data_IF_656815377175
#
_entry.id   IF_656815377175
#
_cell.length_a   1.000
_cell.length_b   1.000
_cell.length_c   1.000
_cell.angle_alpha   90.00
_cell.angle_beta   90.00
_cell.angle_gamma   90.00
#
_symmetry.space_group_name_H-M   'P 1'
#
loop_
_entity.id
_entity.type
_entity.pdbx_description
1 polymer ?
#
# COMPACT_ATOMS: atom_id res chain seq x y z
N UNK A 1 38.74 5.98 39.14
CA UNK A 1 37.96 6.90 38.26
C UNK A 1 37.67 6.44 37.35
N UNK A 2 37.01 5.18 37.28
CA UNK A 2 36.58 4.03 36.17
C UNK A 2 34.41 4.16 36.26
N UNK A 3 34.09 3.68 37.56
CA UNK A 3 32.92 3.74 37.94
C UNK A 3 32.29 4.84 37.65
N UNK A 4 32.70 5.79 37.05
CA UNK A 4 31.49 6.58 36.90
C UNK A 4 31.53 6.79 35.72
N UNK A 5 31.98 6.07 34.48
CA UNK A 5 31.59 5.76 33.25
C UNK A 5 30.54 4.42 32.80
N UNK A 6 30.76 3.55 33.72
CA UNK A 6 29.89 2.17 33.59
C UNK A 6 28.10 2.63 33.62
N UNK A 7 28.35 3.69 35.11
CA UNK A 7 27.09 4.34 35.55
C UNK A 7 26.20 5.22 34.52
N UNK A 8 26.54 5.63 33.91
CA UNK A 8 26.13 6.70 32.92
C UNK A 8 25.80 5.57 31.50
N UNK A 9 26.23 4.78 30.90
CA UNK A 9 26.16 3.52 30.41
C UNK A 9 24.48 2.84 30.47
N UNK A 10 24.70 2.37 31.66
CA UNK A 10 23.33 1.70 32.19
C UNK A 10 22.09 2.28 32.11
N UNK A 11 22.07 3.82 32.60
CA UNK A 11 21.46 4.83 32.46
C UNK A 11 20.50 5.14 30.94
N UNK A 12 21.20 4.61 30.16
CA UNK A 12 20.83 5.05 28.26
C UNK A 12 19.75 3.85 27.84
N UNK A 13 20.11 2.82 28.62
CA UNK A 13 18.78 1.48 28.16
C UNK A 13 17.91 2.27 29.15
N UNK A 14 17.37 2.73 29.47
CA UNK A 14 16.12 3.26 30.60
C UNK A 14 15.36 3.64 29.33
N UNK A 15 15.37 4.46 28.13
CA UNK A 15 14.44 4.90 27.22
C UNK A 15 14.40 4.18 26.11
N UNK A 16 13.40 3.68 26.31
CA UNK A 16 12.91 2.67 25.09
C UNK A 16 12.78 3.10 23.66
N UNK A 17 12.58 4.79 23.52
CA UNK A 17 13.11 5.76 22.86
C UNK A 17 14.47 5.58 21.85
N UNK A 18 15.54 5.21 22.30
CA UNK A 18 16.72 5.33 21.91
C UNK A 18 17.05 4.23 20.69
N UNK A 19 16.59 3.59 21.21
CA UNK A 19 16.36 2.32 20.45
C UNK A 19 15.93 2.09 19.21
N UNK A 20 14.67 2.79 18.76
CA UNK A 20 14.35 3.07 17.81
C UNK A 20 14.57 3.98 16.72
N UNK A 21 15.26 4.47 17.17
CA UNK A 21 16.44 5.67 16.54
C UNK A 21 17.68 5.04 15.63
N UNK A 22 18.13 4.05 16.13
CA UNK A 22 19.08 3.06 15.62
C UNK A 22 18.68 2.59 14.40
N UNK A 23 17.53 1.94 14.66
CA UNK A 23 16.99 1.01 13.54
C UNK A 23 16.29 1.26 12.08
N UNK A 24 16.10 2.84 12.17
CA UNK A 24 15.61 3.25 10.44
C UNK A 24 16.90 4.20 10.30
N UNK A 25 18.03 3.40 10.26
CA UNK A 25 19.35 3.86 9.30
C UNK A 25 19.77 3.02 8.33
N UNK A 26 19.47 2.06 8.32
CA UNK A 26 19.89 1.81 7.16
C UNK A 26 18.82 0.71 5.73
N UNK A 27 17.70 1.86 5.85
CA UNK A 27 17.00 1.44 4.67
C UNK A 27 16.76 2.51 3.55
N UNK A 28 17.78 3.37 3.67
CA UNK A 28 17.21 5.15 3.34
C UNK A 28 18.28 5.83 2.61
N UNK A 29 19.01 4.30 1.65
CA UNK A 29 20.23 4.86 0.77
C UNK A 29 19.60 5.04 -0.81
N UNK A 30 18.56 4.45 -0.81
CA UNK A 30 18.32 4.55 -2.50
C UNK A 30 16.99 5.48 -2.86
N UNK A 31 17.13 6.70 -3.40
CA UNK A 31 16.04 7.28 -3.33
C UNK A 31 16.00 8.72 -4.00
N UNK A 32 18.19 9.24 -4.31
CA UNK A 32 18.16 10.61 -4.61
C UNK A 32 19.66 10.30 -5.12
N UNK A 33 19.10 9.93 -6.41
CA UNK A 33 20.21 10.24 -7.29
C UNK A 33 19.88 10.07 -8.89
N UNK A 34 18.80 11.55 -9.29
CA UNK A 34 18.06 11.58 -10.65
C UNK A 34 18.22 10.56 -11.98
N UNK A 35 18.16 11.07 -13.27
CA UNK A 35 17.13 11.15 -14.03
C UNK A 35 17.01 9.87 -15.14
N UNK A 36 15.80 10.08 -15.57
CA UNK A 36 15.46 9.29 -16.47
C UNK A 36 16.55 8.86 -17.58
N UNK A 37 16.89 7.67 -18.40
CA UNK A 37 16.97 6.91 -19.36
C UNK A 37 17.60 5.71 -18.96
N UNK A 38 16.94 4.05 -19.72
CA UNK A 38 17.53 3.50 -20.30
C UNK A 38 17.36 2.01 -19.29
N UNK A 39 17.01 0.97 -20.14
CA UNK A 39 17.13 -0.46 -19.89
C UNK A 39 17.88 -1.39 -18.90
N UNK A 40 18.13 -1.70 -18.13
CA UNK A 40 19.13 -2.77 -17.41
C UNK A 40 18.40 -3.97 -16.36
N UNK A 41 18.80 -4.94 -16.72
CA UNK A 41 17.94 -6.51 -15.61
C UNK A 41 18.80 -6.24 -14.75
N UNK A 42 18.67 -6.52 -13.14
CA UNK A 42 19.84 -7.25 -12.46
C UNK A 42 18.85 -8.17 -11.56
N UNK A 43 18.89 -9.24 -11.84
CA UNK A 43 18.01 -10.14 -10.46
C UNK A 43 19.16 -10.90 -9.36
N UNK A 44 18.71 -11.77 -8.77
CA UNK A 44 19.20 -12.21 -7.59
C UNK A 44 19.20 -11.89 -6.52
N UNK A 45 18.82 -12.27 -5.15
CA UNK A 45 18.80 -11.95 -4.25
C UNK A 45 18.28 -12.76 -2.77
N UNK A 46 17.86 -13.92 -2.58
CA UNK A 46 17.55 -14.72 -1.32
C UNK A 46 16.24 -14.52 -1.08
N UNK A 47 15.76 -15.58 -1.52
CA UNK A 47 15.09 -16.75 -0.36
C UNK A 47 14.95 -16.37 0.95
N UNK A 48 13.85 -16.23 1.38
CA UNK A 48 13.61 -16.39 3.13
C UNK A 48 12.76 -15.43 3.74
N UNK A 49 11.23 -15.19 3.83
CA UNK A 49 10.10 -15.03 4.57
C UNK A 49 9.12 -16.54 4.80
N UNK A 50 9.59 -17.27 5.78
CA UNK A 50 8.63 -18.36 5.85
C UNK A 50 7.41 -17.36 6.38
N UNK A 51 6.35 -18.42 6.10
CA UNK A 51 5.02 -17.35 6.43
C UNK A 51 4.25 -17.37 8.05
N UNK A 52 4.83 -15.90 8.41
CA UNK A 52 3.69 -15.66 9.67
C UNK A 52 2.43 -15.60 9.46
N UNK A 53 1.49 -16.91 9.21
CA UNK A 53 -0.27 -16.76 9.33
C UNK A 53 -0.21 -17.26 10.25
N UNK A 54 -1.07 -16.97 11.77
CA UNK A 54 -0.86 -17.42 12.80
C UNK A 54 -0.90 -16.81 14.06
N UNK A 55 -1.15 -15.69 14.21
CA UNK A 55 -2.56 -15.41 14.92
C UNK A 55 -2.73 -14.16 15.14
N UNK A 56 -4.10 -14.20 14.90
CA UNK A 56 -4.83 -12.75 14.81
C UNK A 56 -6.33 -12.94 13.89
N UNK A 57 -6.88 -14.05 13.89
CA UNK A 57 -8.29 -14.42 13.23
C UNK A 57 -9.29 -13.30 14.51
N UNK A 58 -9.23 -12.20 14.15
CA UNK A 58 -10.27 -11.27 14.17
C UNK A 58 -11.37 -11.42 12.89
N UNK A 59 -12.68 -11.36 12.85
CA UNK A 59 -12.83 -11.93 11.70
C UNK A 59 -12.84 -10.72 10.54
N UNK A 60 -12.61 -11.11 9.41
CA UNK A 60 -12.60 -10.05 8.41
C UNK A 60 -13.55 -9.78 7.63
N UNK A 61 -15.01 -9.64 8.46
CA UNK A 61 -16.17 -9.55 8.29
C UNK A 61 -16.42 -8.24 9.55
N UNK A 62 -15.90 -8.01 10.98
CA UNK A 62 -15.99 -6.73 11.75
C UNK A 62 -15.22 -5.51 11.50
N UNK A 63 -14.13 -5.55 10.40
CA UNK A 63 -13.83 -4.22 10.04
C UNK A 63 -14.60 -3.07 9.41
N UNK A 64 -14.80 -2.17 10.77
CA UNK A 64 -15.62 -0.98 10.36
C UNK A 64 -15.85 -0.18 9.01
N UNK A 65 -16.79 -0.05 8.36
CA UNK A 65 -16.98 0.55 7.35
C UNK A 65 -16.33 2.42 7.37
N UNK A 66 -15.60 2.71 6.30
CA UNK A 66 -15.15 3.60 6.55
C UNK A 66 -15.91 5.11 6.99
N UNK A 67 -15.79 6.01 7.35
CA UNK A 67 -16.52 7.05 7.26
C UNK A 67 -16.99 7.69 6.07
N UNK A 68 -18.37 8.60 6.04
CA UNK A 68 -19.03 8.75 5.03
C UNK A 68 -18.21 9.96 4.52
N UNK A 69 -18.65 10.52 3.41
CA UNK A 69 -17.76 12.16 2.71
C UNK A 69 -16.53 12.06 3.18
N UNK A 70 -15.66 11.12 3.27
CA UNK A 70 -13.98 11.56 3.35
C UNK A 70 -13.49 10.57 2.43
N UNK A 71 -12.37 11.07 2.19
CA UNK A 71 -11.37 10.72 1.13
C UNK A 71 -10.84 9.66 0.87
N UNK A 72 -10.99 8.81 1.85
CA UNK A 72 -10.52 6.73 1.62
C UNK A 72 -11.92 6.45 1.26
N UNK A 73 -12.92 6.75 1.95
CA UNK A 73 -14.55 6.09 1.40
C UNK A 73 -14.53 6.36 -0.25
N UNK A 74 -14.07 7.47 -0.35
CA UNK A 74 -14.38 7.64 -2.55
C UNK A 74 -13.01 6.33 -2.86
N UNK A 75 -11.54 6.81 -2.57
CA UNK A 75 -11.10 6.02 -2.54
C UNK A 75 -11.46 4.12 -2.87
N UNK A 76 -12.21 3.92 -1.69
CA UNK A 76 -12.62 2.65 -1.73
C UNK A 76 -14.04 1.95 -2.53
N UNK A 77 -14.60 3.12 -2.73
CA UNK A 77 -15.66 2.95 -3.41
C UNK A 77 -15.31 3.00 -5.22
N UNK A 78 -14.20 4.21 -5.45
CA UNK A 78 -13.64 3.83 -6.84
C UNK A 78 -13.31 2.41 -7.17
N UNK A 79 -12.50 1.58 -5.96
CA UNK A 79 -11.63 0.32 -6.23
C UNK A 79 -13.05 -0.23 -6.55
N UNK A 80 -14.28 -0.54 -5.61
CA UNK A 80 -15.26 -1.47 -5.78
C UNK A 80 -15.89 -1.32 -6.88
N UNK A 81 -16.23 -0.04 -7.70
CA UNK A 81 -16.35 -0.05 -8.85
C UNK A 81 -15.31 -0.61 -9.76
N UNK A 82 -13.96 -0.67 -9.57
CA UNK A 82 -12.95 -1.34 -10.70
C UNK A 82 -13.43 -2.76 -10.44
N UNK A 83 -13.27 -2.96 -9.40
CA UNK A 83 -13.68 -4.70 -9.07
C UNK A 83 -14.49 -5.21 -10.32
N UNK A 84 -15.97 -4.46 -9.73
CA UNK A 84 -17.30 -4.58 -10.90
C UNK A 84 -17.09 -4.35 -12.15
N UNK A 85 -15.85 -3.76 -12.73
CA UNK A 85 -15.85 -3.80 -13.74
C UNK A 85 -15.11 -5.01 -14.46
N UNK A 86 -13.89 -5.30 -13.21
CA UNK A 86 -13.22 -6.16 -13.81
C UNK A 86 -14.23 -8.23 -13.78
N UNK A 87 -15.16 -7.71 -13.03
CA UNK A 87 -16.06 -9.08 -12.83
C UNK A 87 -17.05 -8.90 -14.32
N UNK A 88 -17.07 -7.78 -14.74
CA UNK A 88 -18.03 -7.83 -15.70
C UNK A 88 -17.44 -8.22 -17.24
N UNK A 89 -16.03 -7.96 -17.07
CA UNK A 89 -15.66 -7.99 -17.73
C UNK A 89 -15.15 -9.74 -17.86
N UNK A 90 -14.71 -9.86 -17.11
CA UNK A 90 -14.57 -11.60 -16.70
C UNK A 90 -15.93 -12.57 -17.57
N UNK A 91 -16.58 -12.14 -16.73
CA UNK A 91 -18.34 -12.71 -17.24
C UNK A 91 -18.75 -12.36 -19.05
N UNK A 92 -18.08 -11.52 -19.56
CA UNK A 92 -18.13 -11.21 -20.75
C UNK A 92 -17.53 -12.45 -21.47
N UNK A 93 -17.16 -11.60 -23.05
CA UNK A 93 -17.05 -11.90 -24.22
C UNK A 93 -15.46 -11.80 -24.25
N UNK A 94 -14.54 -12.61 -22.98
CA UNK A 94 -12.97 -12.62 -22.90
C UNK A 94 -12.55 -13.17 -24.17
N UNK A 95 -11.51 -12.49 -24.87
CA UNK A 95 -10.52 -13.23 -25.49
C UNK A 95 -10.06 -14.63 -24.82
N UNK A 96 -9.39 -15.89 -25.38
CA UNK A 96 -9.42 -17.03 -24.82
C UNK A 96 -7.92 -16.55 -24.38
N UNK A 97 -6.68 -15.88 -24.89
CA UNK A 97 -5.50 -15.56 -24.15
C UNK A 97 -5.66 -14.80 -22.83
N UNK A 98 -6.59 -14.27 -22.44
CA UNK A 98 -7.27 -13.42 -21.70
C UNK A 98 -7.58 -13.73 -20.19
N UNK A 99 -8.80 -15.00 -20.19
CA UNK A 99 -9.41 -15.85 -19.38
C UNK A 99 -8.99 -15.63 -18.37
N UNK A 100 -7.09 -16.64 -18.12
CA UNK A 100 -7.03 -16.84 -16.62
C UNK A 100 -6.21 -15.39 -16.20
N UNK A 101 -6.10 -14.42 -17.07
CA UNK A 101 -5.43 -13.23 -16.74
C UNK A 101 -6.78 -12.60 -15.73
N UNK A 102 -8.15 -12.05 -16.71
CA UNK A 102 -9.46 -11.38 -15.98
C UNK A 102 -9.58 -12.42 -14.91
N UNK A 103 -9.46 -13.27 -14.50
CA UNK A 103 -9.76 -14.01 -13.42
C UNK A 103 -8.59 -13.79 -12.04
N UNK A 104 -7.25 -13.71 -12.59
CA UNK A 104 -6.24 -13.30 -11.93
C UNK A 104 -6.62 -11.73 -11.14
N UNK A 105 -6.37 -11.08 -12.26
CA UNK A 105 -7.13 -9.35 -12.19
C UNK A 105 -8.57 -9.45 -10.79
N UNK A 106 -9.54 -9.91 -10.81
CA UNK A 106 -10.36 -10.03 -9.98
C UNK A 106 -9.88 -10.48 -8.66
N UNK A 107 -8.99 -11.63 -8.44
CA UNK A 107 -8.90 -12.23 -6.93
C UNK A 107 -7.93 -11.15 -6.45
N UNK A 108 -6.65 -10.06 -7.41
CA UNK A 108 -6.39 -8.92 -6.74
C UNK A 108 -6.75 -8.05 -6.41
N UNK A 109 -8.09 -7.81 -7.25
CA UNK A 109 -8.90 -6.44 -6.78
C UNK A 109 -9.55 -7.03 -5.45
N UNK A 110 -9.90 -8.35 -5.55
CA UNK A 110 -10.96 -8.76 -4.12
C UNK A 110 -9.59 -8.73 -3.28
N UNK A 111 -8.42 -9.09 -3.27
CA UNK A 111 -7.19 -9.28 -2.41
C UNK A 111 -6.89 -7.27 -2.01
N UNK A 112 -6.94 -6.79 -2.87
CA UNK A 112 -6.93 -5.38 -2.95
C UNK A 112 -7.71 -4.05 -1.95
N UNK A 113 -9.12 -4.85 -2.30
CA UNK A 113 -10.07 -4.28 -1.33
C UNK A 113 -9.90 -4.35 -0.08
N UNK A 114 -10.07 -5.76 0.19
CA UNK A 114 -9.42 -6.21 1.98
C UNK A 114 -8.59 -5.10 2.75
N UNK A 115 -7.68 -4.64 1.99
CA UNK A 115 -6.15 -4.30 2.66
C UNK A 115 -6.72 -2.40 2.57
N UNK A 116 -7.25 -2.33 1.51
CA UNK A 116 -8.26 -0.98 1.18
C UNK A 116 -8.81 -0.63 1.99
N UNK A 117 -9.58 -1.05 2.72
CA UNK A 117 -10.67 -0.91 3.82
C UNK A 117 -9.83 -1.12 5.00
N UNK A 118 -9.33 -1.76 5.54
CA UNK A 118 -8.28 -1.58 6.58
C UNK A 118 -7.55 -0.25 6.89
N UNK A 119 -7.01 -0.22 5.55
CA UNK A 119 -6.12 1.18 5.47
C UNK A 119 -7.11 2.74 5.49
N UNK A 120 -8.46 2.39 5.03
CA UNK A 120 -9.08 3.30 5.34
C UNK A 120 -9.54 3.38 6.68
N UNK A 121 -9.84 2.31 7.52
CA UNK A 121 -10.29 2.22 9.03
C UNK A 121 -8.83 3.00 9.75
N UNK A 122 -7.90 2.69 9.53
CA UNK A 122 -6.55 3.43 10.00
C UNK A 122 -6.77 4.57 9.88
N UNK A 123 -6.68 5.30 8.99
CA UNK A 123 -6.77 6.68 8.41
C UNK A 123 -8.01 7.57 9.01
N UNK A 124 -9.34 7.09 9.50
CA UNK A 124 -10.39 7.27 10.10
C UNK A 124 -9.96 7.42 11.41
N UNK A 125 -9.08 6.76 12.44
CA UNK A 125 -8.40 6.63 13.54
C UNK A 125 -7.24 8.13 13.44
N UNK A 126 -6.98 7.80 12.20
CA UNK A 126 -5.62 9.34 12.63
C UNK A 126 -6.46 10.86 12.11
N UNK A 127 -7.59 10.42 11.20
CA UNK A 127 -8.16 12.12 11.70
C UNK A 127 -8.98 12.33 13.19
N UNK A 128 -9.21 11.07 13.06
CA UNK A 128 -9.95 11.44 14.65
C UNK A 128 -8.95 11.84 16.07
N UNK A 129 -7.96 11.52 15.91
CA UNK A 129 -6.85 11.51 16.64
C UNK A 129 -6.18 12.84 16.39
N UNK A 130 -6.20 13.12 15.33
CA UNK A 130 -5.42 14.45 14.87
C UNK A 130 -7.02 15.42 15.27
N UNK A 131 -7.85 15.51 15.09
CA UNK A 131 -9.41 16.46 15.38
C UNK A 131 -8.69 16.28 17.26
N UNK A 132 -8.72 15.14 17.96
CA UNK A 132 -8.69 15.83 19.50
C UNK A 132 -7.19 16.45 19.87
N UNK A 133 -6.57 16.36 18.81
CA UNK A 133 -4.64 16.51 19.18
C UNK A 133 -5.29 18.29 19.19
N UNK A 134 -6.07 18.30 18.31
CA UNK A 134 -6.33 19.93 18.09
C UNK A 134 -6.97 20.53 18.81
N UNK A 135 -8.14 19.60 19.56
CA UNK A 135 -8.79 20.35 20.74
C UNK A 135 -8.40 20.40 21.76
N UNK A 136 -7.41 19.19 22.39
CA UNK A 136 -6.04 19.68 23.73
C UNK A 136 -5.40 20.85 23.12
N UNK A 137 -4.94 21.29 21.90
CA UNK A 137 -3.87 21.81 21.54
C UNK A 137 -4.88 23.63 21.92
N UNK A 138 -5.99 23.89 21.87
CA UNK A 138 -6.35 24.60 22.17
C UNK A 138 -6.73 25.08 23.56
N UNK A 139 -7.13 23.81 24.41
CA UNK A 139 -6.64 24.02 26.05
C UNK A 139 -5.62 24.22 26.65
N UNK A 140 -4.36 23.90 25.84
CA UNK A 140 -3.51 24.01 26.35
C UNK A 140 -2.75 25.49 26.45
N UNK A 141 -2.18 26.11 27.37
CA UNK A 141 -1.44 27.48 27.00
C UNK A 141 0.16 27.00 26.37
N UNK A 142 0.54 26.06 26.39
CA UNK A 142 1.45 25.76 25.60
C UNK A 142 1.48 24.55 24.24
N UNK A 143 0.64 25.29 23.44
CA UNK A 143 0.15 24.80 21.84
C UNK A 143 1.25 24.29 21.30
N UNK A 144 2.85 24.98 21.67
CA UNK A 144 4.06 24.81 20.74
C UNK A 144 4.52 23.17 21.25
N UNK A 145 4.20 22.63 22.23
CA UNK A 145 4.90 21.03 22.47
C UNK A 145 3.70 19.91 21.66
N UNK A 146 2.49 20.69 21.00
CA UNK A 146 1.80 19.59 20.49
C UNK A 146 1.91 19.46 18.82
N UNK A 147 2.49 20.72 18.57
CA UNK A 147 2.84 21.05 17.32
C UNK A 147 3.65 19.58 16.67
N UNK A 148 4.92 19.40 17.05
CA UNK A 148 5.24 18.14 16.47
C UNK A 148 4.85 17.32 16.49
N UNK A 149 3.97 16.37 17.25
CA UNK A 149 3.26 15.08 16.95
C UNK A 149 2.40 15.60 16.17
N UNK A 150 1.32 16.40 16.06
CA UNK A 150 0.56 16.67 14.97
C UNK A 150 0.76 16.90 13.53
N UNK A 151 2.35 17.50 13.53
CA UNK A 151 2.90 17.40 12.58
C UNK A 151 3.17 15.87 12.02
N UNK A 152 4.05 15.24 13.10
CA UNK A 152 4.40 13.82 12.04
C UNK A 152 2.86 13.08 11.83
N UNK A 153 1.71 13.08 12.52
CA UNK A 153 0.29 12.91 12.33
C UNK A 153 0.28 13.28 10.63
N UNK A 154 -0.23 14.26 10.72
CA UNK A 154 -0.21 14.47 9.68
C UNK A 154 0.84 13.98 8.28
N UNK A 155 1.67 14.34 8.42
CA UNK A 155 2.69 13.84 7.64
C UNK A 155 2.47 12.31 6.84
N UNK A 156 2.01 11.42 8.41
CA UNK A 156 1.83 10.10 8.07
C UNK A 156 0.33 9.80 7.60
N UNK A 157 -0.57 10.88 7.81
CA UNK A 157 -1.56 10.80 7.04
C UNK A 157 -1.73 10.99 5.32
N UNK A 158 -0.69 11.80 4.90
CA UNK A 158 -0.85 12.27 3.62
C UNK A 158 -0.23 11.08 3.05
N UNK A 159 0.81 10.19 3.83
CA UNK A 159 1.38 9.35 2.73
C UNK A 159 0.40 8.18 3.15
N UNK A 160 -0.36 7.70 4.24
CA UNK A 160 -0.98 6.79 3.64
C UNK A 160 -1.87 6.92 2.68
N UNK A 161 -2.93 8.10 2.43
CA UNK A 161 -4.13 8.65 1.64
C UNK A 161 -3.05 8.32 -0.11
N UNK A 162 -1.80 9.13 -0.03
CA UNK A 162 -1.06 8.95 -1.41
C UNK A 162 -0.48 7.71 -1.72
N UNK A 163 -0.58 6.69 -0.72
CA UNK A 163 -0.24 5.05 -1.14
C UNK A 163 -1.15 4.31 -1.53
N UNK A 164 -2.45 4.60 -0.62
CA UNK A 164 -3.94 4.39 -0.92
C UNK A 164 -4.28 4.90 -2.64
N UNK A 165 -4.63 5.90 -2.96
CA UNK A 165 -4.73 6.65 -4.19
C UNK A 165 -3.69 5.83 -5.01
N UNK A 166 -2.41 6.04 -5.62
CA UNK A 166 -1.55 5.33 -6.49
C UNK A 166 -1.97 3.39 -6.49
N UNK A 167 -2.41 3.14 -5.32
CA UNK A 167 -2.39 1.88 -5.32
C UNK A 167 -3.74 1.48 -5.63
N UNK A 168 -5.06 2.41 -5.75
CA UNK A 168 -6.56 2.62 -6.24
C UNK A 168 -6.22 2.47 -7.79
N UNK A 169 -5.40 3.80 -8.58
CA UNK A 169 -4.90 3.97 -9.70
C UNK A 169 -4.16 2.43 -10.55
N UNK A 170 -3.30 1.73 -9.83
CA UNK A 170 -3.20 0.33 -10.28
C UNK A 170 -3.64 -0.27 -10.75
N UNK A 171 -5.13 -0.67 -10.05
CA UNK A 171 -6.35 -1.06 -10.04
C UNK A 171 -6.81 -0.54 -11.92
N UNK A 172 -6.91 0.67 -11.60
CA UNK A 172 -7.60 1.20 -12.67
C UNK A 172 -6.98 1.20 -13.76
N UNK A 173 -5.63 1.10 -13.71
CA UNK A 173 -4.66 0.96 -15.12
C UNK A 173 -4.76 -0.62 -15.39
N UNK A 174 -4.62 -1.69 -14.68
CA UNK A 174 -4.82 -3.01 -14.73
C UNK A 174 -5.87 -3.36 -15.80
N UNK A 175 -7.63 -2.42 -15.16
CA UNK A 175 -8.55 -2.47 -16.01
C UNK A 175 -8.46 -2.11 -17.59
N UNK A 176 -8.05 -0.98 -17.90
CA UNK A 176 -7.75 -0.37 -18.87
C UNK A 176 -6.29 -0.67 -19.68
N UNK A 177 -5.60 -1.67 -19.74
CA UNK A 177 -4.81 -2.52 -20.07
C UNK A 177 -5.43 -3.49 -20.79
N UNK A 178 -6.31 -4.20 -19.92
CA UNK A 178 -6.99 -5.95 -20.23
C UNK A 178 -7.99 -5.55 -21.34
N UNK A 179 -9.02 -3.87 -21.31
CA UNK A 179 -9.55 -3.49 -22.12
C UNK A 179 -8.72 -3.16 -23.54
N UNK A 180 -7.98 -2.70 -23.35
CA UNK A 180 -7.04 -2.36 -24.53
C UNK A 180 -6.84 -3.69 -25.58
N UNK A 181 -5.93 -4.72 -24.65
CA UNK A 181 -5.44 -6.05 -24.85
C UNK A 181 -6.88 -6.69 -25.28
N UNK A 182 -8.18 -6.65 -24.67
CA UNK A 182 -9.13 -7.04 -25.63
C UNK A 182 -9.54 -6.97 -27.16
N UNK A 183 -9.27 -5.74 -27.74
CA UNK A 183 -9.83 -5.26 -28.63
C UNK A 183 -8.19 -5.45 -29.82
N UNK A 184 -7.08 -5.73 -28.97
CA UNK A 184 -6.33 -5.98 -30.12
C UNK A 184 -6.54 -6.76 -30.93
N UNK A 185 -6.10 -6.85 -32.62
CA UNK A 185 -6.90 -7.98 -33.36
C UNK A 185 -5.00 -9.02 -33.16
N UNK A 186 -4.80 -9.16 -32.90
CA UNK A 186 -3.52 -9.80 -32.46
C UNK A 186 -4.03 -10.80 -31.52
N UNK A 187 -4.55 -10.39 -30.24
CA UNK A 187 -5.23 -11.33 -29.62
C UNK A 187 -6.58 -12.05 -29.84
N UNK A 188 -7.31 -11.20 -30.55
CA UNK A 188 -8.94 -11.54 -31.01
C UNK A 188 -8.46 -12.56 -32.31
N UNK A 189 -7.83 -12.38 -33.45
CA UNK A 189 -7.41 -13.13 -34.63
C UNK A 189 -6.99 -14.09 -34.56
N UNK A 190 -5.96 -15.02 -33.35
CA UNK A 190 -5.08 -15.27 -33.44
C UNK A 190 -3.65 -15.26 -34.47
N UNK A 191 -3.43 -14.25 -35.01
CA UNK A 191 -2.04 -13.50 -35.79
C UNK A 191 -1.17 -13.96 -34.45
N UNK A 192 -0.18 -14.06 -35.09
CA UNK A 192 0.81 -14.28 -34.46
C UNK A 192 1.71 -12.57 -33.78
N UNK A 193 1.38 -12.75 -32.51
CA UNK A 193 1.78 -11.51 -31.78
C UNK A 193 3.16 -11.23 -32.74
N UNK A 194 3.48 -9.92 -32.88
CA UNK A 194 4.39 -9.30 -33.66
C UNK A 194 5.73 -9.64 -32.71
N UNK A 195 6.79 -9.61 -32.71
CA UNK A 195 7.65 -9.87 -32.00
C UNK A 195 8.32 -8.53 -31.16
N UNK A 196 7.80 -8.32 -30.21
CA UNK A 196 8.31 -7.14 -29.00
C UNK A 196 7.40 -6.96 -28.39
N UNK A 197 5.82 -7.38 -28.22
CA UNK A 197 5.15 -7.05 -26.96
C UNK A 197 4.31 -8.30 -26.61
N UNK A 198 4.85 -9.16 -25.52
CA UNK A 198 4.29 -10.10 -24.53
C UNK A 198 2.80 -9.70 -23.68
N UNK A 199 1.70 -9.22 -23.98
CA UNK A 199 0.35 -8.89 -23.91
C UNK A 199 0.41 -9.46 -22.20
N UNK A 200 0.41 -10.37 -22.61
CA UNK A 200 0.29 -11.35 -21.01
C UNK A 200 1.46 -11.22 -19.82
N UNK A 201 2.43 -10.24 -20.53
CA UNK A 201 3.73 -10.31 -19.48
C UNK A 201 3.37 -8.65 -19.10
N UNK A 202 2.93 -7.75 -20.08
CA UNK A 202 2.56 -6.75 -19.15
C UNK A 202 1.54 -6.97 -18.14
N UNK A 203 0.21 -7.50 -18.16
CA UNK A 203 -0.55 -7.67 -17.90
C UNK A 203 0.13 -8.42 -16.23
N UNK A 204 0.81 -9.19 -16.16
CA UNK A 204 1.74 -9.82 -15.19
C UNK A 204 2.34 -9.23 -14.45
N UNK A 205 3.04 -8.54 -15.11
CA UNK A 205 3.69 -7.16 -14.60
C UNK A 205 2.88 -5.77 -13.30
N UNK A 206 2.01 -5.80 -14.26
CA UNK A 206 0.96 -4.68 -13.75
C UNK A 206 0.19 -5.47 -12.56
N UNK A 207 -0.04 -7.15 -12.97
CA UNK A 207 -0.32 -7.78 -10.98
C UNK A 207 0.40 -7.58 -10.11
N UNK A 208 1.74 -7.93 -10.57
CA UNK A 208 2.47 -8.13 -9.58
C UNK A 208 3.03 -6.75 -8.94
N UNK A 209 2.99 -5.48 -9.76
CA UNK A 209 2.40 -4.05 -8.94
C UNK A 209 1.99 -3.60 -7.80
N UNK A 210 0.45 -3.93 -8.56
CA UNK A 210 -0.57 -3.85 -7.28
C UNK A 210 -0.58 -4.98 -6.12
N UNK A 211 -0.09 -5.80 -6.52
CA UNK A 211 0.24 -7.18 -5.10
C UNK A 211 1.50 -6.42 -4.26
N UNK A 212 2.34 -6.16 -4.91
CA UNK A 212 3.69 -5.61 -3.95
C UNK A 212 2.76 -3.94 -3.66
N UNK A 213 2.23 -3.17 -4.30
CA UNK A 213 1.77 -1.71 -3.65
C UNK A 213 0.61 -2.17 -2.60
N UNK A 214 0.18 -2.99 -2.49
CA UNK A 214 -0.49 -3.72 -1.38
C UNK A 214 -0.05 -4.19 -0.10
N UNK A 215 0.66 -5.16 -0.56
CA UNK A 215 1.53 -4.99 0.28
C UNK A 215 2.91 -4.39 1.42
N UNK A 216 2.91 -3.62 0.76
CA UNK A 216 3.47 -2.13 1.46
C UNK A 216 2.66 -1.82 2.15
N UNK A 217 1.25 -1.40 1.58
CA UNK A 217 0.35 -0.34 2.00
C UNK A 217 -0.31 -1.02 3.43
N UNK A 218 -0.37 -2.77 2.93
CA UNK A 218 -0.86 -3.20 4.77
C UNK A 218 0.41 -3.45 6.05
N UNK A 219 1.52 -3.76 5.17
CA UNK A 219 2.42 -2.99 6.21
C UNK A 219 2.45 -1.99 7.09
N UNK A 220 2.31 -0.85 6.18
CA UNK A 220 2.27 0.95 6.67
C UNK A 220 1.18 0.53 7.63
N UNK A 221 -0.21 -0.09 7.39
CA UNK A 221 -1.30 0.22 8.65
C UNK A 221 -1.05 -0.37 9.32
N UNK A 222 -0.60 -1.76 9.46
CA UNK A 222 -0.29 -2.94 10.56
C UNK A 222 0.97 -1.67 11.46
N UNK A 223 1.98 -1.26 10.76
CA UNK A 223 3.07 -0.67 11.92
C UNK A 223 2.04 0.64 12.81
N UNK A 224 0.72 1.55 12.05
CA UNK A 224 0.12 2.35 12.36
C UNK A 224 -0.23 1.97 13.87
N UNK A 225 -1.05 0.94 13.97
CA UNK A 225 -2.26 0.34 14.62
C UNK A 225 -1.36 0.54 16.28
N UNK A 226 0.11 -0.64 15.87
CA UNK A 226 0.78 -1.51 17.29
C UNK A 226 1.67 -0.54 18.04
N UNK A 227 1.47 0.77 17.51
CA UNK A 227 2.20 1.67 18.35
C UNK A 227 1.32 2.87 18.93
#
# INVERSE_FOLDING_TARGET
MAESRMRRAAQAMRDPWSLLATAVGVGAAWALAFPVVGIGAVGVGMLGVAAVVGAGGAGRDDQPDPKDGTDQRRMVATLDSYRADLVRFRDGQVPPLLVDRAAEAVQAADAARAVALGVAASLDRLDSALLSSRQVATTMSTAARVAGPVGRMTARRTEMLGKLGAAVDGVGELYAKLLELSTAPEVTGGLELSTGMDPVADVSEALDSIRGAFAELDAVAKSTTDG
#
